data_IF_561231012031
#
_entry.id   IF_561231012031
#
_cell.length_a   1.000
_cell.length_b   1.000
_cell.length_c   1.000
_cell.angle_alpha   90.00
_cell.angle_beta   90.00
_cell.angle_gamma   90.00
#
_symmetry.space_group_name_H-M   'P 1'
#
loop_
_entity.id
_entity.type
_entity.pdbx_description
1 polymer ?
#
# COMPACT_ATOMS: atom_id res chain seq x y z
N UNK A 1 0.68 -4.23 -30.00
CA UNK A 1 2.30 -4.37 -30.09
C UNK A 1 2.91 -3.19 -30.77
N UNK A 2 3.30 -1.94 -29.95
CA UNK A 2 4.15 -1.00 -30.41
C UNK A 2 5.34 -0.80 -29.47
N UNK A 3 6.48 -1.83 -29.53
CA UNK A 3 7.03 -1.87 -28.45
C UNK A 3 8.03 -0.92 -29.43
N UNK A 4 8.37 -0.36 -30.24
CA UNK A 4 9.10 0.47 -30.88
C UNK A 4 8.76 2.19 -31.07
N UNK A 5 10.04 3.19 -31.10
CA UNK A 5 9.22 4.62 -31.58
C UNK A 5 8.68 4.38 -33.05
N UNK A 6 7.91 5.49 -33.50
CA UNK A 6 7.68 5.67 -35.00
C UNK A 6 8.63 5.57 -36.10
N UNK A 7 9.73 6.14 -35.71
CA UNK A 7 10.93 6.07 -36.39
C UNK A 7 12.06 5.74 -35.59
N UNK A 8 13.01 5.33 -36.67
CA UNK A 8 14.26 4.96 -36.20
C UNK A 8 15.08 6.07 -36.15
N UNK A 9 15.69 6.34 -35.78
CA UNK A 9 16.37 7.64 -35.03
C UNK A 9 17.76 7.62 -35.62
N UNK A 10 18.62 6.59 -36.01
CA UNK A 10 19.67 6.54 -36.84
C UNK A 10 19.27 7.49 -38.27
N UNK A 11 17.89 6.99 -38.80
CA UNK A 11 17.33 7.53 -40.18
C UNK A 11 16.95 8.62 -40.39
N UNK A 12 16.44 9.27 -39.03
CA UNK A 12 16.00 10.57 -38.90
C UNK A 12 16.66 11.71 -39.47
N UNK A 13 16.98 12.28 -41.14
CA UNK A 13 18.58 13.15 -41.11
C UNK A 13 17.65 14.37 -40.79
N UNK A 14 16.60 15.08 -40.00
CA UNK A 14 15.88 16.26 -39.83
C UNK A 14 16.42 16.34 -38.21
N UNK A 15 16.55 15.28 -37.69
CA UNK A 15 16.98 15.68 -36.21
C UNK A 15 18.04 15.04 -36.49
N UNK A 16 19.01 14.04 -37.29
CA UNK A 16 20.48 14.60 -37.25
C UNK A 16 21.25 15.63 -37.52
N UNK A 17 20.43 16.28 -38.34
CA UNK A 17 20.93 17.76 -38.75
C UNK A 17 20.79 19.08 -38.08
N UNK A 18 19.48 18.92 -36.86
CA UNK A 18 19.51 19.75 -36.55
C UNK A 18 20.50 19.44 -34.94
N UNK A 19 20.19 18.01 -34.71
CA UNK A 19 21.24 17.99 -33.38
C UNK A 19 22.76 18.67 -33.77
N UNK A 20 23.45 18.50 -35.33
CA UNK A 20 24.61 18.48 -35.36
C UNK A 20 24.64 19.75 -35.94
N UNK A 21 23.46 20.94 -36.08
CA UNK A 21 23.78 22.05 -35.67
C UNK A 21 23.75 22.98 -34.53
N UNK A 22 22.81 22.48 -33.84
CA UNK A 22 23.22 22.40 -31.90
C UNK A 22 24.52 22.44 -31.53
N UNK A 23 25.20 21.53 -31.77
CA UNK A 23 26.41 21.05 -31.76
C UNK A 23 27.44 22.36 -32.12
N UNK A 24 27.38 22.23 -33.63
CA UNK A 24 28.08 23.71 -33.86
C UNK A 24 27.74 25.18 -33.43
N UNK A 25 27.14 24.96 -32.66
CA UNK A 25 26.83 26.72 -31.94
C UNK A 25 25.24 26.97 -32.22
N UNK A 26 24.66 26.07 -33.36
CA UNK A 26 23.59 27.61 -33.80
C UNK A 26 22.12 27.07 -33.08
N UNK A 27 21.86 27.31 -31.83
CA UNK A 27 20.85 27.09 -30.55
C UNK A 27 19.82 27.62 -30.87
N UNK A 28 18.42 26.72 -31.07
CA UNK A 28 16.83 27.21 -31.70
C UNK A 28 17.07 27.97 -30.24
N UNK A 29 16.66 27.77 -28.88
CA UNK A 29 16.43 28.05 -27.82
C UNK A 29 15.08 28.01 -27.58
N UNK A 30 14.56 27.22 -28.46
CA UNK A 30 12.80 27.11 -28.48
C UNK A 30 12.84 26.52 -27.00
N UNK A 31 13.56 25.50 -26.01
CA UNK A 31 13.28 25.02 -24.81
C UNK A 31 13.20 26.38 -23.81
N UNK A 32 13.88 27.21 -23.92
CA UNK A 32 14.02 28.50 -23.47
C UNK A 32 12.98 29.17 -22.80
N UNK A 33 12.54 29.09 -24.60
CA UNK A 33 10.72 30.47 -24.84
C UNK A 33 9.86 29.35 -25.14
N UNK A 34 9.51 28.88 -23.84
CA UNK A 34 8.36 27.90 -23.46
C UNK A 34 7.53 28.65 -23.26
N UNK A 35 5.94 28.95 -23.45
CA UNK A 35 5.24 29.78 -22.88
C UNK A 35 4.26 28.88 -21.90
N UNK A 36 5.01 28.45 -20.78
CA UNK A 36 4.64 28.47 -19.31
C UNK A 36 4.65 29.22 -18.66
N UNK A 37 3.69 28.77 -17.44
CA UNK A 37 3.69 29.99 -16.28
C UNK A 37 5.20 29.61 -15.62
N UNK A 38 5.63 30.88 -15.10
CA UNK A 38 7.39 31.07 -14.27
C UNK A 38 7.07 30.88 -12.93
N UNK A 39 7.07 29.80 -11.85
CA UNK A 39 6.63 29.90 -11.08
C UNK A 39 7.89 29.82 -10.14
N UNK A 40 8.07 30.07 -9.00
CA UNK A 40 9.10 29.55 -8.07
C UNK A 40 8.84 28.97 -6.40
N UNK A 41 8.91 27.72 -6.34
CA UNK A 41 8.24 26.83 -5.37
C UNK A 41 9.35 27.45 -3.93
N UNK A 42 8.57 27.53 -2.93
CA UNK A 42 9.60 27.81 -2.19
C UNK A 42 8.92 26.39 -0.69
N UNK A 43 9.69 26.14 0.11
CA UNK A 43 9.95 25.09 1.07
C UNK A 43 8.82 26.16 2.47
N UNK A 44 7.58 25.30 2.69
CA UNK A 44 6.90 25.65 3.47
C UNK A 44 7.41 26.02 4.68
N UNK A 45 8.07 24.50 5.28
CA UNK A 45 8.81 24.35 6.35
C UNK A 45 10.22 24.02 6.78
N UNK A 46 11.82 24.47 6.51
CA UNK A 46 12.96 24.12 6.53
C UNK A 46 13.30 23.23 6.87
N UNK A 47 12.69 22.48 8.00
CA UNK A 47 12.58 21.26 8.48
C UNK A 47 12.27 19.62 7.61
N UNK A 48 11.24 20.29 6.88
CA UNK A 48 10.67 19.13 5.95
C UNK A 48 11.30 19.44 4.23
N UNK A 49 12.22 20.47 4.47
CA UNK A 49 12.62 20.63 2.91
C UNK A 49 11.56 21.03 1.76
N UNK A 50 11.71 20.87 0.35
CA UNK A 50 11.01 21.06 -0.36
C UNK A 50 9.65 20.05 -0.57
N UNK A 51 8.46 19.65 -0.26
CA UNK A 51 7.93 18.81 -0.65
C UNK A 51 7.08 19.03 -1.76
N UNK A 52 6.01 17.69 -2.40
CA UNK A 52 5.38 18.00 -3.27
C UNK A 52 4.01 18.86 -3.13
N UNK A 53 3.74 19.45 -1.49
CA UNK A 53 2.35 20.57 -1.33
C UNK A 53 3.00 21.72 -1.75
N UNK A 54 4.05 22.05 -1.31
CA UNK A 54 5.10 22.97 -1.69
C UNK A 54 5.02 23.73 -3.15
N UNK A 55 4.95 22.23 -4.25
CA UNK A 55 5.22 22.25 -5.43
C UNK A 55 3.45 22.28 -5.97
N UNK A 56 2.80 22.48 -5.19
CA UNK A 56 1.44 22.37 -5.83
C UNK A 56 0.59 24.16 -6.30
N UNK A 57 1.79 24.28 -7.67
CA UNK A 57 1.87 25.60 -8.00
C UNK A 57 0.95 25.54 -9.12
N UNK A 58 -0.44 26.42 -9.41
CA UNK A 58 -0.81 26.78 -10.97
C UNK A 58 -1.19 25.39 -11.76
N UNK A 59 -0.70 25.35 -13.12
CA UNK A 59 -0.76 24.42 -13.91
C UNK A 59 0.05 23.23 -13.35
N UNK A 60 0.94 23.32 -12.66
CA UNK A 60 1.90 22.00 -12.47
C UNK A 60 1.28 21.48 -11.02
N UNK A 61 0.41 21.94 -10.53
CA UNK A 61 -0.11 21.21 -9.03
C UNK A 61 -1.41 20.23 -9.37
N UNK A 62 -1.43 18.97 -8.02
CA UNK A 62 -2.51 18.31 -8.47
C UNK A 62 -3.56 19.17 -8.28
N UNK A 63 -4.15 20.29 -7.89
CA UNK A 63 -5.21 21.16 -7.45
C UNK A 63 -5.77 21.21 -9.18
N UNK A 64 -4.83 21.31 -10.32
CA UNK A 64 -5.35 21.71 -11.40
C UNK A 64 -5.49 20.70 -12.05
N UNK A 65 -5.15 19.30 -11.45
CA UNK A 65 -5.72 18.19 -12.46
C UNK A 65 -7.75 18.01 -12.48
N UNK A 66 -7.97 17.83 -13.54
CA UNK A 66 -9.54 17.95 -13.78
C UNK A 66 -9.95 16.27 -13.82
N UNK A 67 -11.28 16.35 -13.40
CA UNK A 67 -11.90 15.15 -13.23
C UNK A 67 -11.48 14.21 -14.21
N UNK A 68 -11.52 13.98 -15.39
CA UNK A 68 -10.79 13.31 -16.22
C UNK A 68 -10.16 13.89 -17.20
N UNK A 69 -9.09 13.38 -17.48
CA UNK A 69 -7.23 13.68 -18.15
C UNK A 69 -7.58 13.22 -19.51
N UNK A 70 -8.09 13.55 -20.43
CA UNK A 70 -8.47 12.99 -21.53
C UNK A 70 -7.10 13.71 -23.08
N UNK A 71 -6.45 14.16 -22.96
CA UNK A 71 -5.56 14.58 -23.72
C UNK A 71 -3.74 14.50 -22.99
N UNK A 72 -3.37 14.22 -22.52
CA UNK A 72 -1.59 13.37 -22.00
C UNK A 72 -2.16 12.11 -21.55
N UNK A 73 -1.58 11.42 -22.86
CA UNK A 73 -1.47 10.39 -22.61
C UNK A 73 0.03 9.53 -23.22
N UNK A 74 0.89 10.53 -23.11
CA UNK A 74 2.53 10.43 -23.00
C UNK A 74 3.32 9.92 -21.56
N UNK A 75 4.61 10.17 -21.62
CA UNK A 75 5.10 10.53 -19.72
C UNK A 75 5.63 12.35 -20.07
N UNK A 76 5.00 13.15 -20.73
CA UNK A 76 5.39 14.51 -20.93
C UNK A 76 4.99 15.17 -19.23
N UNK A 77 6.08 15.45 -18.35
CA UNK A 77 5.64 15.99 -17.49
C UNK A 77 4.71 17.09 -17.17
N UNK A 78 4.01 16.88 -16.34
CA UNK A 78 2.34 17.87 -15.65
C UNK A 78 2.93 18.94 -15.83
N UNK A 79 2.16 19.64 -16.59
CA UNK A 79 2.31 20.97 -16.74
C UNK A 79 3.27 21.79 -17.79
N UNK A 80 4.26 20.84 -18.45
CA UNK A 80 5.05 21.34 -19.45
C UNK A 80 4.03 21.62 -20.93
N UNK A 81 4.81 22.37 -21.63
CA UNK A 81 4.05 22.32 -22.81
C UNK A 81 4.30 21.18 -24.05
N UNK A 82 3.13 21.08 -24.34
CA UNK A 82 3.18 20.19 -24.78
C UNK A 82 3.02 20.42 -26.80
N UNK A 83 3.92 19.42 -27.30
CA UNK A 83 4.02 19.74 -28.67
C UNK A 83 3.26 18.68 -29.59
N UNK A 84 3.28 18.23 -30.46
CA UNK A 84 2.31 18.00 -31.23
C UNK A 84 2.90 16.24 -31.58
N UNK A 85 2.43 15.07 -32.34
CA UNK A 85 2.94 13.82 -32.29
C UNK A 85 3.37 13.16 -30.57
N UNK A 86 3.57 13.68 -29.55
CA UNK A 86 3.55 12.40 -28.50
C UNK A 86 3.10 11.53 -28.48
N UNK A 87 4.01 10.67 -28.21
CA UNK A 87 3.24 9.12 -28.01
C UNK A 87 2.42 8.82 -27.38
N UNK A 88 1.15 7.49 -27.50
CA UNK A 88 0.47 7.07 -26.57
C UNK A 88 1.07 6.02 -25.78
N UNK A 89 0.70 5.94 -24.96
CA UNK A 89 1.02 5.17 -24.16
C UNK A 89 0.31 4.34 -23.46
N UNK A 90 -0.90 4.31 -23.86
CA UNK A 90 -2.28 3.49 -23.70
C UNK A 90 -2.60 3.88 -22.13
N UNK A 91 -2.68 4.92 -20.78
CA UNK A 91 -2.96 5.06 -20.06
C UNK A 91 -4.57 4.32 -19.69
N UNK A 92 -5.09 3.82 -19.22
CA UNK A 92 -6.67 2.97 -19.56
C UNK A 92 -7.06 3.41 -17.97
N UNK A 93 -6.40 3.83 -16.98
CA UNK A 93 -7.19 4.70 -15.61
C UNK A 93 -6.82 6.22 -15.82
N UNK A 94 -8.03 7.01 -16.45
CA UNK A 94 -7.46 8.62 -17.09
C UNK A 94 -8.27 9.35 -15.91
N UNK A 95 -9.18 9.21 -14.62
CA UNK A 95 -10.12 9.53 -14.09
C UNK A 95 -9.95 9.73 -12.24
N UNK A 96 -9.98 11.06 -11.91
CA UNK A 96 -9.12 11.30 -10.77
C UNK A 96 -9.96 10.80 -9.86
N UNK A 97 -10.96 10.88 -10.02
CA UNK A 97 -12.09 10.23 -8.63
C UNK A 97 -12.06 8.75 -8.85
N UNK A 98 -11.17 7.82 -9.47
CA UNK A 98 -10.69 6.40 -9.50
C UNK A 98 -9.81 6.21 -8.85
N UNK A 99 -8.94 6.83 -8.35
CA UNK A 99 -7.42 6.72 -7.58
C UNK A 99 -6.85 7.86 -6.78
N UNK A 100 -8.41 9.00 -7.04
CA UNK A 100 -7.31 9.93 -5.77
C UNK A 100 -7.59 10.00 -4.41
N UNK A 101 -7.14 10.24 -3.29
CA UNK A 101 -7.04 10.90 -2.20
C UNK A 101 -6.68 12.04 -0.98
N UNK A 102 -7.23 13.05 -1.12
CA UNK A 102 -6.70 14.36 -0.34
C UNK A 102 -5.33 14.32 0.62
N UNK A 103 -5.21 12.90 1.10
CA UNK A 103 -3.91 12.90 1.99
C UNK A 103 -2.75 12.71 1.06
N UNK A 104 -3.23 11.57 -0.12
CA UNK A 104 -2.00 10.54 -0.47
C UNK A 104 -0.79 11.70 -0.82
N UNK A 105 -0.38 13.01 -0.69
CA UNK A 105 0.89 13.63 -1.04
C UNK A 105 1.22 13.84 0.40
N UNK A 106 0.62 14.10 1.89
CA UNK A 106 1.29 14.02 3.07
C UNK A 106 1.55 12.79 3.25
N UNK A 107 1.27 11.53 2.83
CA UNK A 107 1.31 9.82 3.04
C UNK A 107 2.93 9.53 2.45
N UNK A 108 2.19 10.32 1.32
CA UNK A 108 4.07 10.20 0.13
C UNK A 108 5.58 10.86 1.14
N UNK A 109 5.14 11.66 1.67
CA UNK A 109 6.15 13.14 2.81
C UNK A 109 6.25 11.89 3.62
N UNK A 110 5.65 11.42 4.54
CA UNK A 110 5.35 10.95 5.64
C UNK A 110 6.20 9.42 5.25
N UNK A 111 5.98 9.01 4.13
CA UNK A 111 6.57 7.26 4.20
C UNK A 111 8.37 7.60 3.78
N UNK A 112 9.00 9.18 3.30
CA UNK A 112 10.13 9.37 3.55
C UNK A 112 10.40 9.63 4.75
N UNK A 113 9.68 10.35 5.26
CA UNK A 113 10.43 10.64 6.54
C UNK A 113 10.58 9.53 7.72
N UNK A 114 9.76 8.60 7.75
CA UNK A 114 9.70 7.96 8.72
C UNK A 114 10.09 6.65 8.33
N UNK A 115 11.25 6.29 7.28
CA UNK A 115 11.15 5.49 6.80
C UNK A 115 12.55 5.03 8.04
N UNK A 116 12.41 3.08 7.73
CA UNK A 116 13.23 2.11 8.11
C UNK A 116 14.12 1.38 7.33
N UNK A 117 14.92 0.82 7.94
CA UNK A 117 15.65 -0.62 7.32
C UNK A 117 15.81 -1.57 7.91
N UNK A 118 15.16 -2.74 7.31
CA UNK A 118 15.19 -3.97 8.58
C UNK A 118 16.34 -4.06 8.88
N UNK A 119 17.62 -3.89 7.93
CA UNK A 119 18.82 -4.63 8.24
C UNK A 119 19.80 -3.86 9.64
N UNK A 120 19.18 -2.71 9.86
CA UNK A 120 20.23 -2.32 10.87
C UNK A 120 19.23 -1.89 12.31
N UNK A 121 17.79 -1.04 12.01
CA UNK A 121 17.16 -0.76 12.84
C UNK A 121 15.94 -1.50 13.29
N UNK A 122 16.45 -2.94 12.78
CA UNK A 122 15.87 -3.75 13.98
C UNK A 122 16.85 -4.18 14.67
N UNK A 123 17.20 -4.86 15.83
CA UNK A 123 18.36 -5.10 16.63
C UNK A 123 18.22 -6.60 16.61
N UNK A 124 18.49 -7.37 15.96
CA UNK A 124 18.53 -8.67 15.50
C UNK A 124 19.22 -9.25 16.51
N UNK A 125 20.38 -9.27 16.96
CA UNK A 125 21.17 -9.47 17.82
C UNK A 125 20.43 -9.67 19.29
N UNK A 126 19.44 -9.20 19.51
CA UNK A 126 18.76 -9.29 20.78
C UNK A 126 18.18 -10.61 21.06
N UNK A 127 17.67 -11.07 19.87
CA UNK A 127 16.79 -12.30 20.38
C UNK A 127 17.14 -13.26 20.44
N UNK A 128 16.84 -13.75 21.85
CA UNK A 128 16.71 -15.10 22.55
C UNK A 128 16.49 -16.16 22.08
N UNK A 129 17.32 -16.88 21.03
CA UNK A 129 16.89 -17.94 20.44
C UNK A 129 16.90 -19.64 21.17
N UNK A 130 17.62 -19.09 22.19
CA UNK A 130 18.04 -20.60 23.14
C UNK A 130 17.09 -20.58 24.39
N UNK A 131 16.38 -19.69 24.83
CA UNK A 131 15.07 -19.69 25.82
C UNK A 131 13.97 -20.60 25.50
N UNK A 132 13.70 -20.27 24.32
CA UNK A 132 11.79 -20.81 23.92
C UNK A 132 12.07 -20.81 22.60
N UNK A 133 12.38 -22.26 22.43
CA UNK A 133 12.07 -22.52 20.98
C UNK A 133 10.89 -22.89 20.53
N UNK A 134 10.04 -23.18 20.96
CA UNK A 134 8.17 -22.74 20.37
C UNK A 134 7.87 -21.97 20.70
N UNK A 135 8.21 -20.76 21.14
CA UNK A 135 7.77 -19.16 20.91
C UNK A 135 8.50 -18.68 19.67
N UNK A 136 9.66 -19.21 19.75
CA UNK A 136 10.34 -18.93 18.02
C UNK A 136 9.91 -19.10 16.41
N UNK A 137 9.55 -20.07 16.92
CA UNK A 137 8.69 -20.92 16.10
C UNK A 137 7.50 -20.63 15.87
N UNK A 138 6.66 -20.40 16.66
CA UNK A 138 5.57 -19.26 16.16
C UNK A 138 5.65 -18.11 16.01
N UNK A 139 6.66 -17.63 16.40
CA UNK A 139 6.83 -16.19 15.92
C UNK A 139 7.49 -16.09 14.07
N UNK A 140 8.37 -17.26 13.73
CA UNK A 140 8.62 -17.59 12.59
C UNK A 140 7.15 -17.88 11.75
N UNK A 141 6.62 -19.00 11.93
CA UNK A 141 5.21 -18.90 11.01
C UNK A 141 4.65 -17.79 11.33
N UNK A 142 4.33 -16.79 12.14
CA UNK A 142 3.26 -15.92 11.91
C UNK A 142 4.13 -14.75 10.91
N UNK A 143 5.30 -14.58 11.15
CA UNK A 143 5.80 -13.83 10.18
C UNK A 143 6.33 -14.08 8.45
N UNK A 144 5.90 -15.86 8.79
CA UNK A 144 6.03 -16.13 7.02
C UNK A 144 4.82 -16.33 6.41
N UNK A 145 3.33 -16.21 7.39
CA UNK A 145 2.41 -15.63 6.59
C UNK A 145 1.88 -13.97 6.23
N UNK A 146 2.83 -13.11 6.96
CA UNK A 146 3.18 -11.63 6.62
C UNK A 146 4.00 -11.50 6.00
N UNK A 147 5.17 -12.58 5.17
CA UNK A 147 5.39 -12.40 4.47
C UNK A 147 4.56 -12.33 3.20
N UNK A 148 4.07 -13.24 3.04
CA UNK A 148 2.93 -13.67 2.38
C UNK A 148 1.85 -13.02 1.66
N UNK A 149 1.14 -12.27 2.92
CA UNK A 149 0.42 -11.02 2.96
C UNK A 149 0.89 -9.81 2.33
N UNK A 150 2.76 -9.55 2.77
CA UNK A 150 3.44 -8.49 2.56
C UNK A 150 3.92 -8.65 0.47
N UNK A 151 4.19 -10.03 0.28
CA UNK A 151 4.26 -10.00 -1.19
C UNK A 151 3.08 -9.16 -2.22
N UNK A 152 1.65 -9.92 -1.48
CA UNK A 152 0.76 -9.77 -2.56
C UNK A 152 0.24 -8.30 -2.37
N UNK A 153 0.38 -7.23 -0.83
CA UNK A 153 0.20 -6.02 -0.80
C UNK A 153 1.08 -4.83 -1.22
N UNK A 154 2.36 -5.68 -2.03
CA UNK A 154 3.42 -5.62 -2.84
C UNK A 154 3.24 -4.92 -4.13
N UNK A 155 2.50 -6.15 -4.56
CA UNK A 155 1.88 -6.86 -5.93
C UNK A 155 0.88 -6.20 -6.05
N UNK A 156 0.08 -5.44 -5.31
CA UNK A 156 -1.66 -4.86 -5.78
C UNK A 156 -1.08 -3.57 -6.96
N UNK A 157 -0.48 -2.74 -5.93
CA UNK A 157 -0.29 -1.35 -7.04
C UNK A 157 0.62 -1.45 -7.86
N UNK A 158 1.59 -2.47 -8.11
CA UNK A 158 2.53 -3.08 -9.11
C UNK A 158 1.31 -3.02 -10.80
N UNK A 159 0.46 -4.02 -10.64
CA UNK A 159 -0.61 -4.01 -11.37
C UNK A 159 -1.07 -2.88 -12.09
N UNK A 160 -1.36 -1.77 -11.33
CA UNK A 160 -1.89 -0.62 -11.38
C UNK A 160 -1.15 0.42 -12.22
N UNK A 161 -0.29 1.07 -11.46
CA UNK A 161 0.90 2.22 -11.37
C UNK A 161 1.27 2.44 -13.11
N UNK A 162 1.54 1.69 -13.76
CA UNK A 162 1.72 1.71 -15.19
C UNK A 162 0.38 2.24 -15.55
N UNK A 163 -0.72 1.53 -15.77
CA UNK A 163 -2.25 1.81 -16.00
C UNK A 163 -2.35 3.21 -16.06
N UNK A 164 -2.09 3.89 -14.58
CA UNK A 164 -2.60 5.24 -13.82
C UNK A 164 -1.82 6.08 -14.99
N UNK A 165 -3.07 6.91 -15.46
CA UNK A 165 -2.26 8.15 -16.01
C UNK A 165 -0.95 9.21 -15.77
N UNK A 166 0.35 9.38 -15.86
CA UNK A 166 1.08 10.04 -15.50
C UNK A 166 0.81 11.69 -14.50
N UNK A 167 -0.47 11.90 -14.90
CA UNK A 167 -0.82 13.25 -14.21
C UNK A 167 -1.09 13.12 -13.12
N UNK A 168 -1.31 12.09 -11.90
CA UNK A 168 -1.50 11.76 -11.16
C UNK A 168 0.18 11.28 -10.32
N UNK A 169 0.99 11.68 -10.62
CA UNK A 169 2.55 11.58 -10.00
C UNK A 169 2.30 11.80 -8.51
N UNK A 170 1.87 11.95 -7.96
CA UNK A 170 1.73 12.35 -6.23
C UNK A 170 1.31 11.16 -6.14
N UNK A 171 0.00 10.78 -6.28
CA UNK A 171 -0.46 9.16 -6.47
C UNK A 171 0.47 7.59 -6.95
N UNK A 172 0.79 8.21 -7.98
CA UNK A 172 2.39 7.28 -8.34
C UNK A 172 3.59 7.51 -7.37
N UNK A 173 3.68 8.12 -7.17
CA UNK A 173 4.90 8.14 -6.02
C UNK A 173 4.59 7.40 -4.78
N UNK A 174 3.32 7.59 -4.43
CA UNK A 174 2.96 7.06 -2.99
C UNK A 174 2.59 5.34 -3.39
N UNK A 175 2.02 5.29 -4.24
CA UNK A 175 1.95 3.76 -4.57
C UNK A 175 3.28 3.02 -4.50
N UNK A 176 4.20 3.81 -5.15
CA UNK A 176 5.52 3.20 -5.22
C UNK A 176 6.06 3.08 -3.84
N UNK A 177 5.86 4.24 -3.08
CA UNK A 177 6.29 4.13 -1.33
C UNK A 177 5.66 2.85 -0.95
N UNK A 178 4.17 2.70 -0.84
CA UNK A 178 3.39 1.51 -0.70
C UNK A 178 4.38 0.29 -1.04
N UNK A 179 4.64 0.48 -1.89
CA UNK A 179 5.32 -0.83 -2.70
C UNK A 179 6.71 -1.25 -2.23
N UNK A 180 7.28 -0.39 -1.70
CA UNK A 180 8.61 -0.28 -1.22
C UNK A 180 8.64 -0.09 0.37
N UNK A 181 7.27 -0.34 0.75
CA UNK A 181 7.17 -0.46 2.59
C UNK A 181 6.82 -1.71 2.69
N UNK A 182 6.00 -2.35 1.92
CA UNK A 182 5.68 -3.54 2.01
C UNK A 182 6.76 -4.77 1.23
N UNK A 183 8.13 -4.33 0.31
CA UNK A 183 8.93 -5.02 0.04
C UNK A 183 10.13 -4.79 1.72
N UNK A 184 9.65 -3.79 2.64
CA UNK A 184 10.35 -3.90 3.68
C UNK A 184 10.17 -4.86 4.57
N UNK A 185 8.44 -5.03 4.63
CA UNK A 185 7.97 -6.10 5.57
C UNK A 185 8.36 -7.98 5.10
N UNK A 186 8.35 -7.86 3.75
CA UNK A 186 8.93 -9.05 3.49
C UNK A 186 10.50 -9.24 3.72
N UNK A 187 11.27 -8.40 3.71
CA UNK A 187 12.61 -8.46 3.80
C UNK A 187 12.47 -8.41 5.77
N UNK A 188 12.04 -8.03 6.33
CA UNK A 188 11.88 -8.24 7.97
C UNK A 188 11.45 -9.31 8.71
N UNK A 189 10.28 -9.53 8.04
CA UNK A 189 9.76 -11.16 8.25
C UNK A 189 10.35 -12.46 7.74
N UNK A 190 10.93 -12.15 6.88
CA UNK A 190 11.81 -13.32 6.32
C UNK A 190 12.83 -13.52 7.16
N UNK A 191 13.68 -12.29 7.86
CA UNK A 191 14.85 -12.18 8.18
C UNK A 191 14.51 -12.50 9.96
N UNK A 192 13.03 -12.27 10.29
CA UNK A 192 12.75 -12.73 11.42
C UNK A 192 12.44 -14.18 12.10
N UNK A 193 11.76 -14.96 10.86
CA UNK A 193 11.56 -16.53 10.69
C UNK A 193 13.09 -16.92 10.48
N UNK A 194 14.36 -16.82 9.39
CA UNK A 194 15.42 -17.22 9.12
C UNK A 194 16.33 -16.53 10.81
N UNK A 195 16.50 -15.35 11.50
CA UNK A 195 16.94 -14.95 12.77
C UNK A 195 17.19 -16.45 13.97
N UNK A 196 16.15 -16.91 13.58
CA UNK A 196 15.91 -17.62 15.34
C UNK A 196 16.56 -18.50 14.96
N UNK A 197 16.90 -18.83 13.58
CA UNK A 197 17.40 -20.68 13.52
C UNK A 197 16.48 -21.35 13.07
N UNK A 198 14.54 -21.23 13.50
CA UNK A 198 13.65 -22.16 12.83
C UNK A 198 13.12 -22.10 11.91
N UNK A 199 13.85 -21.05 10.41
CA UNK A 199 13.46 -21.16 9.02
C UNK A 199 11.88 -20.66 8.90
N UNK A 200 11.83 -20.44 7.86
CA UNK A 200 10.21 -20.05 7.18
C UNK A 200 9.07 -21.64 7.67
N UNK A 201 8.00 -20.98 8.23
CA UNK A 201 6.92 -21.78 8.33
C UNK A 201 6.30 -22.21 7.16
N UNK A 202 5.00 -22.71 7.58
CA UNK A 202 4.10 -23.48 6.58
C UNK A 202 3.42 -21.77 5.77
N UNK A 203 3.34 -22.41 4.67
CA UNK A 203 2.33 -21.66 3.99
C UNK A 203 0.90 -22.26 4.29
N UNK A 204 -0.07 -20.85 3.89
CA UNK A 204 -1.57 -21.25 4.59
C UNK A 204 -2.41 -21.49 3.09
N UNK A 205 -2.84 -23.15 2.76
CA UNK A 205 -3.68 -22.58 1.14
C UNK A 205 -4.98 -21.98 1.33
N UNK A 206 -5.49 -21.70 2.55
CA UNK A 206 -6.46 -20.70 2.88
C UNK A 206 -6.20 -19.01 2.37
N UNK A 207 -4.73 -19.04 3.33
CA UNK A 207 -4.11 -17.18 2.81
C UNK A 207 -3.95 -17.24 1.38
N UNK A 208 -3.54 -18.45 0.83
CA UNK A 208 -2.97 -18.16 -0.65
C UNK A 208 -4.20 -17.69 -1.72
N UNK A 209 -4.96 -18.56 -1.29
CA UNK A 209 -6.27 -18.55 -2.20
C UNK A 209 -7.31 -17.47 -1.64
N UNK A 210 -7.37 -16.59 -0.67
CA UNK A 210 -7.71 -15.40 0.21
C UNK A 210 -7.12 -13.83 -0.76
N UNK A 211 -6.00 -14.37 -0.86
CA UNK A 211 -4.36 -13.36 -1.51
C UNK A 211 -4.55 -13.31 -3.12
N UNK A 212 -4.95 -14.44 -3.17
CA UNK A 212 -5.27 -14.31 -4.92
C UNK A 212 -6.34 -13.69 -5.40
N UNK A 213 -7.52 -13.89 -4.39
CA UNK A 213 -8.47 -13.32 -4.86
C UNK A 213 -8.60 -11.66 -4.87
N UNK A 214 -8.05 -11.04 -3.48
CA UNK A 214 -7.74 -9.47 -3.59
C UNK A 214 -6.28 -8.97 -4.25
N UNK A 215 -5.18 -9.97 -4.98
CA UNK A 215 -4.64 -9.46 -6.06
C UNK A 215 -5.35 -9.25 -7.15
N UNK A 216 -6.05 -10.29 -7.69
CA UNK A 216 -7.11 -10.42 -9.28
C UNK A 216 -8.12 -8.99 -9.27
N UNK A 217 -8.55 -8.55 -7.99
CA UNK A 217 -9.17 -7.23 -8.11
C UNK A 217 -9.25 -6.59 -9.69
N UNK A 218 -11.03 -6.02 -10.20
CA UNK A 218 -10.64 -6.28 -11.65
C UNK A 218 -10.97 -4.31 -11.64
N UNK A 219 -11.20 -3.44 -10.89
CA UNK A 219 -10.51 -1.97 -11.00
C UNK A 219 -9.91 -1.77 -9.28
N UNK A 220 -9.09 -0.57 -9.72
CA UNK A 220 -8.30 0.29 -8.62
C UNK A 220 -9.30 0.37 -7.81
N UNK A 221 -10.14 1.08 -7.48
CA UNK A 221 -11.68 1.21 -6.47
C UNK A 221 -11.66 -0.56 -5.81
N UNK A 222 -11.73 -1.34 -6.40
CA UNK A 222 -11.96 -2.43 -5.68
C UNK A 222 -10.52 -3.10 -5.21
N UNK A 223 -9.45 -3.00 -5.70
CA UNK A 223 -8.06 -3.08 -5.35
C UNK A 223 -7.22 -2.29 -4.22
N UNK A 224 -7.50 -1.39 -4.33
CA UNK A 224 -7.62 -0.13 -2.48
C UNK A 224 -8.45 -0.69 -1.83
N UNK A 225 -9.97 -1.16 -2.24
CA UNK A 225 -10.97 -1.14 -1.14
C UNK A 225 -10.33 -2.30 -0.62
N UNK A 226 -10.01 -3.47 -1.51
CA UNK A 226 -9.71 -4.54 -0.61
C UNK A 226 -8.33 -5.03 -0.38
N UNK A 227 -7.07 -4.63 -0.40
CA UNK A 227 -5.77 -3.88 0.22
C UNK A 227 -5.97 -3.36 0.88
N UNK A 228 -6.15 -1.97 0.60
CA UNK A 228 -5.72 -0.72 1.88
C UNK A 228 -6.95 -0.76 2.68
N UNK A 229 -7.92 -1.31 2.45
CA UNK A 229 -8.93 -0.56 3.66
C UNK A 229 -8.86 -1.76 4.35
N UNK A 230 -9.61 -3.30 3.92
CA UNK A 230 -9.93 -4.59 4.44
C UNK A 230 -9.06 -5.31 5.03
N UNK A 231 -7.82 -5.74 4.05
CA UNK A 231 -6.79 -6.24 4.48
C UNK A 231 -5.91 -5.41 5.46
N UNK A 232 -5.62 -4.01 5.27
CA UNK A 232 -4.60 -3.19 5.72
C UNK A 232 -5.10 -3.16 7.29
N UNK A 233 -6.62 -3.01 7.56
CA UNK A 233 -7.28 -2.89 8.72
C UNK A 233 -7.10 -4.25 9.69
N UNK A 234 -6.89 -5.38 8.84
CA UNK A 234 -6.60 -7.09 9.91
C UNK A 234 -5.31 -6.91 10.03
N UNK A 235 -4.51 -6.48 8.82
CA UNK A 235 -2.89 -6.31 8.89
C UNK A 235 -2.08 -5.32 10.05
N UNK A 236 -2.89 -4.12 10.10
CA UNK A 236 -2.02 -3.28 11.04
C UNK A 236 -2.61 -3.72 12.43
N UNK A 237 -3.56 -4.37 12.94
CA UNK A 237 -4.19 -5.21 13.85
C UNK A 237 -2.82 -5.80 14.47
N UNK A 238 -2.50 -7.12 13.43
CA UNK A 238 -1.56 -8.22 12.92
C UNK A 238 -0.63 -7.87 13.90
N UNK A 239 -0.01 -6.69 13.06
CA UNK A 239 1.45 -6.05 13.68
C UNK A 239 1.41 -5.67 15.12
N UNK A 240 0.04 -4.94 15.65
CA UNK A 240 0.01 -4.37 16.94
C UNK A 240 -0.12 -5.57 17.72
N UNK A 241 -0.89 -7.01 17.40
CA UNK A 241 -0.76 -7.94 18.38
C UNK A 241 0.69 -8.55 18.51
N UNK A 242 1.45 -8.83 17.43
CA UNK A 242 2.72 -9.26 17.57
C UNK A 242 3.64 -8.59 18.35
N UNK A 243 3.54 -6.91 18.30
CA UNK A 243 3.74 -6.21 18.98
C UNK A 243 4.03 -6.31 20.80
N UNK A 244 2.36 -6.49 20.94
CA UNK A 244 2.12 -6.25 22.56
C UNK A 244 2.55 -7.50 23.52
N UNK A 245 2.55 -9.05 22.30
CA UNK A 245 2.98 -10.29 23.03
C UNK A 245 4.40 -10.44 22.89
N UNK A 246 5.46 -9.31 22.14
CA UNK A 246 6.53 -9.48 22.19
C UNK A 246 7.45 -9.69 23.47
N UNK A 247 8.33 -10.41 23.55
CA UNK A 247 9.56 -10.46 24.67
C UNK A 247 10.53 -9.39 24.54
N UNK A 248 11.10 -9.57 22.89
CA UNK A 248 12.67 -8.64 22.74
C UNK A 248 12.31 -7.32 22.28
N UNK A 249 13.09 -6.87 22.64
CA UNK A 249 12.79 -5.21 21.47
C UNK A 249 12.86 -5.63 19.80
N UNK A 250 13.60 -6.36 19.23
CA UNK A 250 13.23 -6.62 17.91
C UNK A 250 12.13 -7.00 17.68
N UNK A 251 11.25 -7.99 18.50
CA UNK A 251 10.26 -8.08 17.40
C UNK A 251 9.08 -6.87 17.90
N UNK A 252 9.40 -6.25 19.03
CA UNK A 252 8.81 -4.78 19.36
C UNK A 252 8.96 -3.80 18.30
N UNK A 253 9.99 -3.86 17.62
CA UNK A 253 10.41 -2.69 16.92
C UNK A 253 10.03 -3.23 15.39
N UNK A 254 9.83 -4.53 15.62
CA UNK A 254 9.52 -5.01 14.01
C UNK A 254 7.81 -4.90 13.64
N UNK A 255 7.06 -5.36 14.76
CA UNK A 255 5.71 -4.64 15.12
C UNK A 255 5.14 -3.24 14.93
N UNK A 256 6.26 -2.00 15.48
CA UNK A 256 5.40 -1.03 15.43
C UNK A 256 6.45 -0.08 14.38
N UNK A 257 7.15 -0.74 13.72
CA UNK A 257 7.90 -0.21 12.62
C UNK A 257 6.81 -0.53 11.17
N UNK A 258 6.92 -1.93 11.23
CA UNK A 258 5.57 -2.29 10.29
C UNK A 258 4.48 -1.90 10.26
N UNK A 259 3.69 -1.69 11.38
CA UNK A 259 2.27 -0.97 12.09
C UNK A 259 2.44 0.22 11.40
N UNK A 260 3.37 1.08 11.71
CA UNK A 260 3.43 2.95 11.08
C UNK A 260 3.17 3.03 9.16
N UNK A 261 3.79 1.82 8.88
CA UNK A 261 3.62 2.05 7.36
C UNK A 261 2.20 1.54 6.60
N UNK A 262 1.76 -0.04 7.27
CA UNK A 262 0.29 -0.41 7.35
C UNK A 262 -0.82 0.64 7.46
N UNK A 263 -0.27 1.16 8.53
CA UNK A 263 -1.29 2.93 8.99
C UNK A 263 -1.04 3.47 7.60
N UNK A 264 -0.39 4.43 7.06
CA UNK A 264 -0.32 5.01 5.93
C UNK A 264 -1.52 4.11 5.30
N UNK A 265 -0.63 3.21 4.38
CA UNK A 265 -2.05 2.17 3.65
C UNK A 265 -3.27 2.55 3.55
N UNK A 266 -3.63 2.00 5.32
CA UNK A 266 -5.02 2.08 5.78
C UNK A 266 -5.29 3.86 5.69
N UNK A 267 -5.06 4.76 5.89
CA UNK A 267 -5.13 6.30 5.72
C UNK A 267 -5.73 6.31 4.31
N UNK A 268 -4.64 5.85 3.62
CA UNK A 268 -5.00 6.31 1.95
C UNK A 268 -6.44 5.55 1.81
N UNK A 269 -6.49 4.25 2.15
CA UNK A 269 -7.45 3.33 1.18
C UNK A 269 -8.92 3.91 2.20
N UNK A 270 -9.02 4.36 3.54
CA UNK A 270 -10.15 5.58 3.72
C UNK A 270 -9.99 6.34 2.81
N UNK A 271 -8.87 7.40 2.51
CA UNK A 271 -9.20 8.98 2.43
C UNK A 271 -9.81 8.52 0.66
N UNK A 272 -9.38 7.13 -0.02
CA UNK A 272 -9.44 7.40 -1.51
C UNK A 272 -10.95 6.90 -1.71
N UNK A 273 -11.35 6.00 -0.66
CA UNK A 273 -12.64 5.34 -0.82
C UNK A 273 -13.68 6.93 0.20
N UNK A 274 -13.39 7.65 0.71
CA UNK A 274 -14.52 8.99 0.64
C UNK A 274 -14.29 9.89 -0.12
N UNK A 275 -12.75 10.12 -1.02
CA UNK A 275 -13.04 10.65 -2.23
C UNK A 275 -13.99 10.14 -3.57
N UNK A 276 -13.29 9.24 -3.98
CA UNK A 276 -13.98 8.69 -4.51
C UNK A 276 -15.86 7.90 -4.65
N UNK A 277 -16.45 7.63 -2.97
CA UNK A 277 -17.99 7.92 -3.24
C UNK A 277 -18.16 9.37 -3.28
N UNK A 278 -17.63 10.40 -2.20
CA UNK A 278 -18.06 11.65 -2.79
C UNK A 278 -18.12 11.91 -4.33
N UNK A 279 -17.61 11.56 -5.08
CA UNK A 279 -17.83 12.22 -6.47
C UNK A 279 -18.53 11.11 -7.05
N UNK A 280 -18.66 9.73 -7.08
CA UNK A 280 -19.25 8.74 -7.80
C UNK A 280 -20.11 8.39 -6.48
N UNK A 281 -21.07 8.80 -6.15
CA UNK A 281 -22.57 7.89 -5.06
C UNK A 281 -23.30 6.72 -5.58
N UNK A 282 -23.22 6.95 -6.85
CA UNK A 282 -23.76 5.83 -7.73
C UNK A 282 -22.91 4.51 -7.61
N UNK A 283 -21.61 4.22 -7.22
CA UNK A 283 -20.23 3.44 -7.02
C UNK A 283 -20.50 2.90 -5.54
N UNK A 284 -21.31 3.50 -4.96
CA UNK A 284 -21.62 2.92 -3.42
C UNK A 284 -22.20 0.91 -3.12
N UNK A 285 -22.78 0.74 -4.15
CA UNK A 285 -23.78 -0.27 -4.56
C UNK A 285 -22.64 -1.21 -4.65
N UNK A 286 -21.97 -0.76 -5.80
CA UNK A 286 -20.78 -1.96 -6.38
C UNK A 286 -19.86 -2.17 -5.74
N UNK A 287 -19.42 -1.26 -4.98
CA UNK A 287 -18.26 -1.33 -3.63
C UNK A 287 -18.66 -1.98 -2.53
N UNK A 288 -19.88 -2.16 -2.49
CA UNK A 288 -20.46 -2.58 -1.19
C UNK A 288 -20.78 -4.34 -1.28
N UNK A 289 -21.15 -4.60 -2.82
CA UNK A 289 -21.15 -5.75 -3.73
C UNK A 289 -20.24 -6.75 -3.48
N UNK A 290 -18.90 -6.00 -3.77
CA UNK A 290 -17.46 -6.27 -3.55
C UNK A 290 -16.98 -6.51 -2.53
N UNK A 291 -17.51 -5.90 -1.59
CA UNK A 291 -17.27 -6.20 -0.10
C UNK A 291 -17.95 -7.93 0.54
N UNK A 292 -19.14 -7.57 0.09
CA UNK A 292 -19.83 -8.71 0.28
C UNK A 292 -19.19 -9.74 -0.13
N UNK A 293 -18.17 -9.72 -1.29
CA UNK A 293 -17.95 -11.13 -2.03
C UNK A 293 -16.22 -11.02 -0.92
N UNK A 294 -15.87 -10.46 -0.56
CA UNK A 294 -14.57 -10.57 -0.59
C UNK A 294 -14.27 -10.19 1.22
N UNK A 295 -15.28 -9.83 1.94
CA UNK A 295 -15.06 -9.83 3.27
C UNK A 295 -14.39 -11.42 3.98
N UNK A 296 -15.06 -12.58 3.31
CA UNK A 296 -14.08 -13.74 3.72
C UNK A 296 -12.84 -14.24 3.73
N UNK A 297 -12.17 -13.05 2.66
CA UNK A 297 -10.84 -13.53 2.27
C UNK A 297 -10.37 -13.07 4.15
N UNK A 298 -10.95 -12.45 4.57
CA UNK A 298 -10.30 -11.89 6.40
C UNK A 298 -10.18 -13.05 7.20
N UNK A 299 -11.05 -14.82 6.76
CA UNK A 299 -10.79 -15.51 7.07
C UNK A 299 -10.01 -16.77 7.09
N UNK A 300 -9.50 -16.06 5.21
CA UNK A 300 -8.59 -17.03 4.75
C UNK A 300 -7.41 -17.20 5.25
N UNK A 301 -6.91 -15.21 5.59
CA UNK A 301 -5.62 -14.70 6.07
C UNK A 301 -5.87 -14.59 7.47
N UNK A 302 -6.29 -13.92 8.27
CA UNK A 302 -5.97 -14.05 9.91
C UNK A 302 -7.42 -14.36 10.36
N UNK A 303 -7.55 -15.51 10.13
CA UNK A 303 -8.29 -16.68 10.67
C UNK A 303 -7.82 -17.94 10.21
N UNK A 304 -6.47 -17.70 9.76
CA UNK A 304 -5.99 -19.39 9.49
C UNK A 304 -5.43 -19.88 10.33
N UNK A 305 -5.19 -20.90 10.62
CA UNK A 305 -4.09 -21.91 11.81
C UNK A 305 -2.82 -21.44 11.71
N UNK A 306 -1.98 -21.39 10.35
CA UNK A 306 -0.71 -20.71 10.06
C UNK A 306 -1.20 -19.09 11.08
N UNK A 307 -1.39 -18.42 11.32
CA UNK A 307 -2.09 -17.49 12.28
C UNK A 307 -2.40 -17.19 13.63
N UNK A 308 -3.47 -17.93 13.63
CA UNK A 308 -4.37 -17.67 14.97
C UNK A 308 -3.30 -18.81 16.21
N UNK A 309 -3.03 -20.16 15.53
CA UNK A 309 -2.34 -20.78 16.73
C UNK A 309 -1.11 -20.44 16.78
N UNK A 310 0.01 -19.86 16.17
CA UNK A 310 1.10 -18.91 16.65
C UNK A 310 0.53 -17.64 17.48
N UNK A 311 -0.55 -17.06 17.00
CA UNK A 311 -0.51 -15.75 18.00
C UNK A 311 -1.34 -16.21 19.12
N UNK A 312 -2.17 -17.44 19.74
CA UNK A 312 -2.22 -17.94 20.72
C UNK A 312 -1.29 -18.36 21.42
N UNK A 313 -0.42 -18.94 21.00
CA UNK A 313 0.52 -19.83 21.37
C UNK A 313 1.95 -18.37 22.21
N UNK A 314 2.12 -17.57 21.21
CA UNK A 314 2.77 -16.40 21.68
C UNK A 314 1.89 -15.35 22.87
N UNK A 315 0.59 -15.37 22.50
CA UNK A 315 0.36 -14.64 24.08
C UNK A 315 -0.03 -15.31 25.20
N UNK A 316 -0.26 -16.71 24.63
CA UNK A 316 -0.68 -17.29 26.26
C UNK A 316 1.17 -17.56 27.14
N UNK A 317 2.09 -18.03 26.35
CA UNK A 317 3.84 -17.93 26.81
C UNK A 317 4.42 -19.59 27.31
N UNK A 318 2.92 -19.77 27.22
CA UNK A 318 3.30 -21.27 27.68
C UNK A 318 2.10 -22.50 27.26
N UNK A 319 2.52 -24.38 26.91
CA UNK A 319 1.47 -25.05 26.57
C UNK A 319 0.48 -25.12 27.65
N UNK A 320 0.36 -24.70 28.89
CA UNK A 320 -0.43 -25.07 30.07
C UNK A 320 -2.34 -24.61 29.61
N UNK A 321 -2.60 -25.44 29.47
CA UNK A 321 -3.96 -25.37 29.78
C UNK A 321 -4.91 -24.38 30.09
N UNK A 322 -4.46 -23.90 30.91
CA UNK A 322 -4.99 -22.19 31.38
C UNK A 322 -4.24 -21.51 30.92
N UNK A 323 -2.65 -21.32 30.81
CA UNK A 323 -2.33 -20.34 29.62
C UNK A 323 -2.61 -20.06 28.54
N UNK A 324 -3.32 -21.42 27.84
CA UNK A 324 -3.41 -21.82 25.97
C UNK A 324 -4.61 -20.87 26.21
N UNK A 325 -6.02 -20.92 27.21
CA UNK A 325 -7.14 -20.63 27.71
C UNK A 325 -7.05 -19.10 27.31
N UNK A 326 -6.18 -18.38 28.68
CA UNK A 326 -5.95 -16.56 28.73
C UNK A 326 -4.91 -16.24 27.03
N UNK A 327 -4.50 -17.04 26.68
CA UNK A 327 -3.99 -16.47 24.79
C UNK A 327 -4.95 -16.55 23.71
N UNK A 328 -6.05 -18.06 23.70
CA UNK A 328 -7.26 -17.88 22.51
C UNK A 328 -8.29 -16.73 23.33
N UNK A 329 -8.36 -16.33 24.92
CA UNK A 329 -8.94 -14.92 25.21
C UNK A 329 -8.50 -13.98 24.64
N UNK A 330 -7.58 -13.96 24.67
CA UNK A 330 -6.43 -12.09 23.95
C UNK A 330 -6.96 -12.43 22.29
N UNK A 331 -6.39 -13.71 21.96
CA UNK A 331 -6.88 -13.78 20.44
C UNK A 331 -8.29 -13.59 20.13
N UNK A 332 -9.25 -14.08 20.69
CA UNK A 332 -10.65 -13.71 20.77
C UNK A 332 -10.99 -12.07 20.64
N UNK A 333 -10.49 -11.55 21.80
CA UNK A 333 -10.66 -9.83 22.26
C UNK A 333 -10.15 -9.29 21.00
N UNK A 334 -8.95 -9.51 20.25
CA UNK A 334 -7.81 -9.38 19.41
C UNK A 334 -8.48 -9.12 18.21
N UNK A 335 -9.37 -10.02 17.49
CA UNK A 335 -10.10 -10.61 16.29
C UNK A 335 -11.67 -9.27 16.39
N UNK A 336 -12.07 -9.37 17.74
CA UNK A 336 -13.21 -8.50 17.67
C UNK A 336 -12.86 -7.07 17.54
N UNK A 337 -11.88 -6.39 18.32
CA UNK A 337 -11.20 -5.23 17.97
C UNK A 337 -10.62 -4.99 16.50
N UNK A 338 -10.30 -6.14 16.18
CA UNK A 338 -9.76 -5.55 14.53
C UNK A 338 -11.09 -5.93 13.53
N UNK A 339 -12.26 -6.41 13.69
CA UNK A 339 -13.29 -6.10 13.09
C UNK A 339 -14.10 -4.75 13.39
N UNK A 340 -14.26 -4.44 14.80
CA UNK A 340 -14.68 -3.16 14.71
C UNK A 340 -13.82 -1.71 14.37
N UNK A 341 -12.66 -2.00 14.19
CA UNK A 341 -11.63 -0.81 13.82
C UNK A 341 -11.74 -1.02 12.37
N UNK A 342 -11.94 -2.15 11.69
CA UNK A 342 -12.80 -2.55 9.97
C UNK A 342 -13.57 -1.50 9.97
N UNK A 343 -14.52 -2.22 10.83
CA UNK A 343 -16.19 -1.19 10.36
C UNK A 343 -15.90 0.25 10.46
N UNK A 344 -15.40 0.40 11.63
CA UNK A 344 -14.83 2.37 11.76
C UNK A 344 -14.51 2.86 10.81
N UNK A 345 -13.66 2.05 9.91
CA UNK A 345 -12.75 2.71 8.78
C UNK A 345 -14.00 2.95 7.36
N UNK A 346 -14.55 1.61 7.46
CA UNK A 346 -16.10 1.88 6.33
C UNK A 346 -16.77 2.25 6.49
N UNK A 347 -16.90 2.88 7.75
CA UNK A 347 -17.83 4.10 8.04
C UNK A 347 -17.32 5.54 7.96
N UNK A 348 -16.15 5.33 8.26
CA UNK A 348 -15.39 7.08 7.86
C UNK A 348 -15.08 7.01 6.50
N UNK A 349 -14.66 5.67 6.07
CA UNK A 349 -15.07 6.23 4.40
C UNK A 349 -15.84 6.05 3.23
N UNK A 350 -17.23 6.43 3.94
CA UNK A 350 -18.58 6.44 3.56
C UNK A 350 -19.45 5.27 3.65
N UNK A 351 -19.09 4.13 3.11
CA UNK A 351 -19.41 2.54 3.84
C UNK A 351 -20.42 2.51 5.13
N UNK A 352 -21.46 3.48 5.30
CA UNK A 352 -21.71 3.46 6.72
C UNK A 352 -22.59 2.37 7.13
N UNK A 353 -22.97 1.64 5.78
CA UNK A 353 -24.62 0.14 6.17
C UNK A 353 -23.73 -1.00 6.11
N UNK A 354 -21.98 -0.84 6.24
CA UNK A 354 -21.39 -2.09 6.30
C UNK A 354 -21.39 -2.85 7.42
N UNK A 355 -21.53 -2.42 8.42
CA UNK A 355 -22.09 -3.22 9.83
C UNK A 355 -23.58 -3.82 9.60
N UNK A 356 -24.68 -3.75 9.17
CA UNK A 356 -25.41 -4.44 8.64
C UNK A 356 -25.59 -5.48 7.88
N UNK A 357 -24.74 -5.14 7.17
CA UNK A 357 -24.28 -5.93 5.55
C UNK A 357 -23.46 -6.83 5.99
N UNK A 358 -22.36 -6.47 6.53
CA UNK A 358 -21.34 -7.53 7.07
C UNK A 358 -21.92 -8.68 7.78
N UNK A 359 -21.33 -9.88 7.36
CA UNK A 359 -21.29 -11.36 7.90
C UNK A 359 -20.04 -11.70 9.38
N UNK A 360 -19.25 -10.96 9.39
CA UNK A 360 -17.95 -10.67 10.51
C UNK A 360 -18.42 -10.63 11.55
N UNK A 361 -19.38 -9.75 11.66
CA UNK A 361 -19.91 -9.58 13.19
C UNK A 361 -20.86 -10.69 13.93
N UNK A 362 -21.53 -11.35 12.57
CA UNK A 362 -22.49 -12.46 13.34
C UNK A 362 -20.80 -13.53 13.55
N UNK A 363 -20.10 -14.15 12.98
CA UNK A 363 -19.01 -14.94 13.21
C UNK A 363 -18.11 -14.05 14.15
N UNK A 364 -17.72 -13.12 14.19
CA UNK A 364 -17.36 -12.89 16.06
C UNK A 364 -18.09 -13.37 16.75
N UNK A 365 -19.01 -13.01 16.64
CA UNK A 365 -19.69 -13.55 18.41
C UNK A 365 -20.27 -14.94 18.07
N UNK A 366 -19.75 -15.52 17.81
CA UNK A 366 -19.50 -16.94 17.28
C UNK A 366 -18.62 -17.34 17.83
N UNK A 367 -17.14 -16.94 17.62
CA UNK A 367 -15.83 -17.00 17.96
C UNK A 367 -15.98 -16.49 19.52
N UNK A 368 -16.60 -15.40 19.88
CA UNK A 368 -16.85 -15.09 21.24
C UNK A 368 -17.53 -15.77 22.13
N UNK A 369 -18.27 -16.86 21.66
CA UNK A 369 -19.24 -18.02 23.01
C UNK A 369 -17.99 -18.72 22.87
#
# INVERSE_FOLDING_TARGET
MAYYAEKDFFEDDELIELVTSILEGNLTLDWYRVDTPRLRAKPADPARGLTYEDCNLGPYGYDAIPEFVRDRYSMAARGSALVAKLPDLGYTINRRSDVWADNVVGLYEEAKARRWAPAVDIPWGELDTAADPLREAAMAQACTLLEEVALVAMEVPSRWVFSINQEFLELKSFLCAQMIDEARHVEACRKRALASGQGLGRASVSAEQALKELLTAETYPEASLGTNLLLGSFVLAMYRALGAVSKTRADRLLGTLSMQDVARSAAYGVAHMRYHLGHQPGKAVALADYLDRSEHTVLGIAGSPEFLEPLVLLAAGSREPGALARGAAFVRRWFTGALEEYLERCAAAGLGDRRERSRLPRLAATLAA
#
